data_IF_983502442760
#
_entry.id   IF_983502442760
#
_cell.length_a   1.000
_cell.length_b   1.000
_cell.length_c   1.000
_cell.angle_alpha   90.00
_cell.angle_beta   90.00
_cell.angle_gamma   90.00
#
_symmetry.space_group_name_H-M   'P 1'
#
loop_
_entity.id
_entity.type
_entity.pdbx_description
1 polymer ?
#
# COMPACT_ATOMS: atom_id res chain seq x y z
N UNK A 1 26.07 -48.88 -1.78
CA UNK A 1 25.82 -48.14 -2.86
C UNK A 1 25.40 -47.15 -1.79
N UNK A 2 26.20 -46.02 -1.76
CA UNK A 2 26.13 -44.33 -1.78
C UNK A 2 25.51 -43.47 -2.66
N UNK A 3 24.29 -43.25 -2.40
CA UNK A 3 23.77 -42.18 -3.10
C UNK A 3 24.56 -40.30 -2.48
N UNK A 4 25.64 -40.31 -3.07
CA UNK A 4 25.96 -38.26 -3.43
C UNK A 4 24.76 -38.22 -4.19
N UNK A 5 24.25 -37.30 -2.88
CA UNK A 5 23.00 -35.59 -3.60
C UNK A 5 24.13 -34.77 -4.02
N UNK A 6 24.29 -34.70 -5.28
CA UNK A 6 24.80 -33.27 -5.68
C UNK A 6 24.15 -32.41 -5.22
N UNK A 7 24.46 -31.90 -3.95
CA UNK A 7 23.89 -30.28 -4.27
C UNK A 7 24.66 -29.57 -5.19
N UNK A 8 23.65 -29.22 -6.30
CA UNK A 8 23.69 -28.32 -6.88
C UNK A 8 22.97 -26.97 -5.79
N UNK A 9 24.59 -26.33 -5.06
CA UNK A 9 24.28 -24.65 -4.44
C UNK A 9 24.46 -23.84 -5.85
N UNK A 10 22.80 -22.99 -5.54
CA UNK A 10 23.13 -22.09 -6.57
C UNK A 10 24.53 -21.51 -6.78
N UNK A 11 25.17 -20.82 -7.53
CA UNK A 11 26.21 -19.97 -7.17
C UNK A 11 26.02 -18.77 -6.39
N UNK A 12 24.67 -18.45 -6.11
CA UNK A 12 24.39 -16.89 -5.85
C UNK A 12 24.16 -17.27 -3.97
N UNK A 13 23.83 -18.63 -3.60
CA UNK A 13 23.38 -19.20 -1.88
C UNK A 13 24.97 -19.06 -1.46
N UNK A 14 25.82 -19.14 -1.59
CA UNK A 14 27.09 -19.01 -1.27
C UNK A 14 28.01 -17.84 -0.93
N UNK A 15 27.43 -16.94 -1.95
CA UNK A 15 27.78 -15.52 -2.27
C UNK A 15 26.80 -14.43 -1.12
N UNK A 16 25.81 -14.79 -0.93
CA UNK A 16 24.36 -14.28 0.53
C UNK A 16 24.48 -14.85 1.47
N UNK A 17 25.61 -15.78 2.05
CA UNK A 17 25.98 -16.51 3.52
C UNK A 17 27.38 -16.05 3.99
N UNK A 18 27.61 -15.67 2.89
CA UNK A 18 29.32 -15.13 2.99
C UNK A 18 28.70 -13.59 2.98
N UNK A 19 28.24 -12.77 2.39
CA UNK A 19 27.91 -11.66 2.50
C UNK A 19 26.90 -11.32 3.19
N UNK A 20 26.03 -12.01 3.99
CA UNK A 20 25.29 -12.15 5.34
C UNK A 20 26.54 -12.47 6.78
N UNK A 21 27.09 -13.03 6.88
CA UNK A 21 28.02 -13.48 7.78
C UNK A 21 29.01 -11.69 7.91
N UNK A 22 29.25 -11.61 7.14
CA UNK A 22 29.93 -10.37 6.62
C UNK A 22 30.09 -9.28 7.33
N UNK A 23 28.50 -8.91 6.66
CA UNK A 23 27.58 -7.22 6.98
C UNK A 23 26.87 -7.34 7.78
N UNK A 24 26.41 -8.17 8.86
CA UNK A 24 25.65 -7.60 10.14
C UNK A 24 26.32 -6.57 10.91
N UNK A 25 27.69 -6.06 10.87
CA UNK A 25 27.62 -4.84 11.79
C UNK A 25 27.81 -3.77 10.43
N UNK A 26 27.33 -3.94 9.34
CA UNK A 26 26.70 -2.88 8.89
C UNK A 26 25.27 -2.86 8.42
N UNK A 27 24.44 -3.58 8.31
CA UNK A 27 22.95 -3.70 8.49
C UNK A 27 22.62 -2.39 9.06
N UNK A 28 23.00 -1.21 9.39
CA UNK A 28 23.09 0.23 10.08
C UNK A 28 22.45 1.47 8.57
N UNK A 29 22.77 0.94 7.19
CA UNK A 29 22.64 1.37 6.38
C UNK A 29 21.85 1.02 5.25
N UNK A 30 20.32 2.08 5.22
CA UNK A 30 19.09 1.05 4.95
C UNK A 30 18.95 0.93 2.91
N UNK A 31 19.46 1.74 2.53
CA UNK A 31 20.19 1.19 0.73
C UNK A 31 20.66 0.20 0.78
N UNK A 32 21.54 -0.70 1.95
CA UNK A 32 22.10 -1.71 2.03
C UNK A 32 21.26 -3.21 2.05
N UNK A 33 20.06 -2.41 3.14
CA UNK A 33 18.86 -3.84 3.36
C UNK A 33 18.28 -3.75 1.69
N UNK A 34 18.19 -2.53 1.44
CA UNK A 34 17.13 -2.55 0.21
C UNK A 34 17.55 -3.72 -0.81
N UNK A 35 18.66 -3.35 -0.98
CA UNK A 35 19.68 -4.24 -2.30
C UNK A 35 19.93 -5.81 -2.20
N UNK A 36 19.98 -5.98 -0.33
CA UNK A 36 19.59 -7.32 0.01
C UNK A 36 18.19 -8.17 -0.21
N UNK A 37 17.33 -7.25 -0.02
CA UNK A 37 15.65 -7.86 0.12
C UNK A 37 15.67 -7.70 -1.53
N UNK A 38 16.18 -7.47 -2.76
CA UNK A 38 15.71 -7.52 -3.98
C UNK A 38 16.87 -8.57 -4.58
N UNK A 39 18.00 -8.41 -3.82
CA UNK A 39 18.82 -10.32 -4.19
C UNK A 39 17.98 -11.22 -3.77
N UNK A 40 17.36 -11.51 -2.84
CA UNK A 40 17.04 -12.48 -2.05
C UNK A 40 15.01 -12.79 -2.91
N UNK A 41 15.07 -12.09 -3.47
CA UNK A 41 13.87 -12.08 -4.10
C UNK A 41 13.75 -12.17 -5.62
N UNK A 42 14.99 -11.88 -6.16
CA UNK A 42 15.25 -12.30 -7.79
C UNK A 42 15.93 -14.24 -7.54
N UNK A 43 16.38 -14.59 -6.71
CA UNK A 43 16.41 -15.60 -5.91
C UNK A 43 15.11 -16.89 -5.91
N UNK A 44 14.42 -15.77 -4.81
CA UNK A 44 13.10 -16.52 -4.99
C UNK A 44 12.14 -16.46 -5.89
N UNK A 45 12.61 -15.79 -6.72
CA UNK A 45 11.61 -15.91 -8.61
C UNK A 45 12.14 -16.89 -9.79
N UNK A 46 13.90 -17.06 -9.38
CA UNK A 46 14.39 -18.23 -9.90
C UNK A 46 14.53 -19.17 -9.37
N UNK A 47 14.33 -19.71 -8.11
CA UNK A 47 14.41 -21.25 -7.75
C UNK A 47 12.92 -21.51 -6.88
N UNK A 48 11.80 -20.38 -6.83
CA UNK A 48 10.60 -20.82 -6.14
C UNK A 48 10.53 -21.16 -5.23
N UNK A 49 11.31 -20.96 -4.22
CA UNK A 49 11.64 -21.47 -2.95
C UNK A 49 11.84 -19.72 -1.80
N UNK A 50 10.82 -19.31 -1.21
CA UNK A 50 10.76 -18.25 -0.66
C UNK A 50 11.63 -18.15 0.69
N UNK A 51 12.68 -19.39 1.01
CA UNK A 51 12.86 -19.99 2.33
C UNK A 51 14.19 -18.72 2.27
N UNK A 52 15.21 -18.05 1.51
CA UNK A 52 16.18 -17.06 1.75
C UNK A 52 15.36 -16.12 1.90
N UNK A 53 14.26 -15.27 1.26
CA UNK A 53 14.01 -14.35 1.38
C UNK A 53 13.13 -13.95 2.81
N UNK A 54 12.62 -15.21 3.17
CA UNK A 54 12.24 -15.51 4.88
C UNK A 54 12.97 -15.04 5.81
N UNK A 55 14.37 -15.94 6.07
CA UNK A 55 15.04 -15.92 6.53
C UNK A 55 16.05 -14.60 7.22
N UNK A 56 16.34 -13.99 5.78
CA UNK A 56 16.39 -12.73 5.35
C UNK A 56 16.19 -11.58 5.88
N UNK A 57 14.76 -11.24 5.64
CA UNK A 57 13.46 -10.74 6.45
C UNK A 57 13.46 -10.44 7.95
N UNK A 58 13.32 -12.16 8.59
CA UNK A 58 13.52 -12.20 9.73
C UNK A 58 14.26 -11.61 10.44
N UNK A 59 15.56 -12.01 10.29
CA UNK A 59 16.56 -11.43 10.62
C UNK A 59 16.97 -9.97 10.51
N UNK A 60 16.53 -9.48 9.78
CA UNK A 60 16.66 -7.92 9.72
C UNK A 60 15.43 -7.18 10.39
N UNK A 61 14.37 -7.18 10.02
CA UNK A 61 13.30 -6.79 11.30
C UNK A 61 13.52 -7.24 12.79
N UNK A 62 14.26 -8.38 13.16
CA UNK A 62 14.81 -8.53 14.39
C UNK A 62 15.87 -8.11 14.90
N UNK A 63 16.88 -7.48 14.33
CA UNK A 63 17.70 -6.63 14.74
C UNK A 63 17.36 -5.34 14.65
N UNK A 64 17.33 -4.40 13.73
CA UNK A 64 16.30 -3.06 13.49
C UNK A 64 14.89 -2.90 12.72
N UNK A 65 14.02 -3.07 13.57
CA UNK A 65 12.41 -3.55 12.94
C UNK A 65 12.25 -2.27 12.72
N UNK A 66 12.74 -0.74 12.88
CA UNK A 66 12.36 -0.05 12.21
C UNK A 66 13.15 0.45 10.52
N UNK A 67 14.17 0.58 10.87
CA UNK A 67 15.26 0.17 9.82
C UNK A 67 14.93 -0.84 8.84
N UNK A 68 14.49 -1.99 8.64
CA UNK A 68 14.36 -2.97 8.27
C UNK A 68 13.06 -2.89 7.19
N UNK A 69 11.96 -2.32 8.31
CA UNK A 69 10.11 -2.02 7.73
C UNK A 69 10.71 -0.62 6.37
N UNK A 70 11.65 0.50 6.47
CA UNK A 70 11.77 1.19 5.62
C UNK A 70 12.76 0.39 4.27
N UNK A 71 13.44 -0.20 4.43
CA UNK A 71 13.65 -0.65 3.34
C UNK A 71 12.88 -1.89 2.60
N UNK A 72 12.28 -2.66 3.22
CA UNK A 72 10.99 -3.12 2.92
C UNK A 72 10.06 -2.28 2.26
N UNK A 73 9.57 -1.30 2.76
CA UNK A 73 8.98 -0.44 1.95
C UNK A 73 9.12 0.02 0.91
N UNK A 74 10.61 0.81 0.64
CA UNK A 74 10.82 1.40 -0.36
C UNK A 74 11.15 0.18 -1.41
N UNK A 75 11.90 -1.06 -0.90
CA UNK A 75 11.77 -2.38 -1.90
C UNK A 75 10.51 -2.63 -2.64
N UNK A 76 9.07 -2.32 -2.15
CA UNK A 76 8.27 -2.97 -2.56
C UNK A 76 7.82 -1.82 -3.46
N UNK A 77 7.54 -0.61 -2.83
CA UNK A 77 7.11 0.55 -4.31
C UNK A 77 8.39 0.69 -4.82
N UNK A 78 9.25 0.51 -5.03
CA UNK A 78 10.26 0.68 -6.17
C UNK A 78 10.37 -0.62 -7.48
N UNK A 79 9.58 -1.50 -7.02
CA UNK A 79 9.68 -2.77 -7.94
C UNK A 79 8.55 -2.07 -9.42
N UNK A 80 9.13 -2.11 -10.87
CA UNK A 80 8.91 -1.86 -11.34
C UNK A 80 8.21 -3.28 -12.36
N UNK A 81 8.53 -4.17 -11.79
CA UNK A 81 8.35 -5.32 -12.85
C UNK A 81 7.48 -6.07 -11.49
N UNK A 82 5.76 -6.62 -12.14
CA UNK A 82 4.94 -7.29 -11.54
C UNK A 82 5.53 -8.24 -11.02
N UNK A 83 6.00 -9.26 -11.89
CA UNK A 83 6.65 -10.28 -10.95
C UNK A 83 7.26 -10.24 -9.79
N UNK A 84 8.31 -10.07 -9.67
CA UNK A 84 9.48 -9.40 -8.90
C UNK A 84 8.71 -8.74 -7.95
N UNK A 85 7.30 -7.39 -7.98
CA UNK A 85 6.85 -7.11 -7.01
C UNK A 85 5.80 -8.13 -6.38
N UNK A 86 5.59 -8.80 -7.03
CA UNK A 86 3.90 -10.23 -6.61
C UNK A 86 5.00 -10.99 -6.04
N UNK A 87 6.45 -11.71 -6.33
CA UNK A 87 7.27 -12.56 -5.22
C UNK A 87 7.50 -11.91 -3.79
N UNK A 88 7.99 -10.46 -3.91
CA UNK A 88 8.37 -9.77 -2.89
C UNK A 88 7.47 -10.02 -1.86
N UNK A 89 6.09 -9.44 -2.55
CA UNK A 89 4.90 -9.03 -1.69
C UNK A 89 4.58 -10.50 -1.19
N UNK A 90 4.44 -11.41 -1.49
CA UNK A 90 3.79 -12.75 -1.34
C UNK A 90 4.95 -13.63 -0.39
N UNK A 91 6.04 -13.13 -0.27
CA UNK A 91 7.45 -13.74 0.86
C UNK A 91 7.10 -12.74 1.85
N UNK A 92 6.50 -11.93 1.53
CA UNK A 92 6.71 -10.88 2.49
C UNK A 92 5.25 -10.73 2.94
N UNK A 93 4.24 -11.38 2.47
CA UNK A 93 2.78 -11.73 2.96
C UNK A 93 2.74 -12.54 4.18
N UNK A 94 3.86 -13.97 3.76
CA UNK A 94 3.87 -15.28 4.15
C UNK A 94 5.00 -14.36 5.82
N UNK A 95 5.51 -13.52 5.92
CA UNK A 95 6.07 -13.30 7.05
C UNK A 95 5.50 -12.23 8.08
N UNK A 96 5.40 -10.75 7.38
CA UNK A 96 4.98 -9.46 8.08
C UNK A 96 3.29 -8.86 7.86
N UNK A 97 2.62 -10.07 6.96
CA UNK A 97 1.08 -9.31 7.06
C UNK A 97 0.88 -9.77 8.14
N UNK A 98 1.00 -10.69 8.48
CA UNK A 98 0.19 -11.19 9.79
C UNK A 98 0.67 -10.52 11.08
N UNK A 99 1.98 -10.21 11.07
CA UNK A 99 2.95 -9.33 11.92
C UNK A 99 2.84 -7.51 12.29
N UNK A 100 2.81 -7.38 10.66
CA UNK A 100 3.00 -5.91 10.48
C UNK A 100 1.50 -5.32 10.29
N UNK A 101 1.27 -5.56 9.22
CA UNK A 101 0.33 -5.44 8.51
C UNK A 101 0.04 -4.52 7.15
N UNK A 102 -0.88 -4.63 6.56
CA UNK A 102 -1.08 -3.89 5.24
C UNK A 102 -1.01 -2.55 5.78
N UNK A 103 -1.54 -1.93 6.74
CA UNK A 103 -1.95 -0.38 7.07
C UNK A 103 -0.33 -0.26 7.35
N UNK A 104 0.85 -0.54 7.96
CA UNK A 104 1.77 -0.17 7.97
C UNK A 104 2.74 -0.49 7.24
N UNK A 105 2.78 -0.54 6.03
CA UNK A 105 3.63 -0.76 4.89
C UNK A 105 3.12 0.58 4.09
N UNK A 106 1.51 0.61 4.23
CA UNK A 106 1.31 1.98 3.40
C UNK A 106 1.60 3.35 3.93
N UNK A 107 1.96 3.32 5.05
CA UNK A 107 1.92 4.27 6.34
C UNK A 107 3.13 4.32 6.21
N UNK A 108 4.39 4.04 6.29
CA UNK A 108 5.18 4.11 6.11
C UNK A 108 6.02 4.56 4.54
N UNK A 109 5.20 3.87 3.65
CA UNK A 109 5.13 4.65 2.36
C UNK A 109 4.86 5.87 2.17
N UNK A 110 3.83 6.21 2.86
CA UNK A 110 3.52 7.57 3.13
C UNK A 110 4.61 8.54 3.74
N UNK A 111 5.22 8.19 4.73
CA UNK A 111 6.21 9.17 5.73
C UNK A 111 7.17 9.23 5.02
N UNK A 112 7.82 7.90 3.91
CA UNK A 112 9.37 7.90 3.17
C UNK A 112 8.56 9.10 1.77
N UNK A 113 7.85 9.43 2.00
CA UNK A 113 7.20 10.40 0.31
C UNK A 113 7.52 9.42 -0.94
N UNK A 114 7.34 8.23 -0.85
CA UNK A 114 7.17 7.23 -1.76
C UNK A 114 5.77 7.48 -2.53
N UNK A 115 6.22 7.45 -3.81
CA UNK A 115 4.88 6.81 -4.63
C UNK A 115 4.20 5.47 -4.56
N UNK A 116 3.22 5.56 -3.53
CA UNK A 116 2.01 4.22 -3.21
C UNK A 116 1.09 4.50 -4.06
N UNK A 117 1.73 3.56 -5.88
CA UNK A 117 1.05 3.28 -6.47
C UNK A 117 1.44 2.37 -7.34
N UNK A 118 0.08 1.73 -8.08
CA UNK A 118 0.57 1.16 -9.72
C UNK A 118 -0.25 -0.36 -9.18
N UNK A 119 -0.33 -0.67 -10.66
CA UNK A 119 -1.39 -2.03 -10.68
C UNK A 119 -0.73 -3.59 -10.17
N UNK A 120 0.61 -3.34 -9.36
CA UNK A 120 0.89 -4.22 -8.46
C UNK A 120 -0.18 -4.37 -7.13
N UNK A 121 -0.09 -3.04 -6.68
CA UNK A 121 -0.88 -2.37 -5.24
C UNK A 121 -2.34 -2.47 -5.75
N UNK A 122 -2.68 -2.81 -6.64
CA UNK A 122 -4.08 -2.59 -6.62
C UNK A 122 -4.57 -4.66 -6.65
N UNK A 123 -3.62 -5.11 -7.10
CA UNK A 123 -3.39 -6.67 -7.61
C UNK A 123 -3.61 -7.24 -6.04
N UNK A 124 -2.92 -6.79 -5.31
CA UNK A 124 -2.59 -6.76 -3.40
C UNK A 124 -3.71 -6.32 -2.94
N UNK A 125 -4.60 -5.56 -2.84
CA UNK A 125 -5.41 -4.52 -2.59
C UNK A 125 -6.73 -5.60 -2.58
N UNK A 126 -6.62 -6.06 -4.11
CA UNK A 126 -7.83 -7.45 -4.25
C UNK A 126 -7.86 -8.22 -3.47
N UNK A 127 -6.65 -8.85 -2.87
CA UNK A 127 -6.43 -10.27 -2.01
C UNK A 127 -6.36 -10.26 -0.78
N UNK A 128 -6.11 -8.83 -0.42
CA UNK A 128 -6.14 -8.78 1.41
C UNK A 128 -7.38 -8.82 1.68
N UNK A 129 -7.67 -9.03 3.23
CA UNK A 129 -9.19 -9.18 3.19
C UNK A 129 -9.63 -7.45 3.62
N UNK A 130 -10.91 -7.82 3.86
CA UNK A 130 -12.11 -6.28 4.70
C UNK A 130 -11.46 -5.63 5.51
N UNK A 131 -10.88 -6.54 6.71
CA UNK A 131 -10.10 -6.21 7.75
C UNK A 131 -8.85 -5.50 7.72
N UNK A 132 -8.32 -5.84 6.70
CA UNK A 132 -6.57 -4.97 6.42
C UNK A 132 -7.42 -3.63 5.51
N UNK A 133 -8.04 -3.80 4.51
CA UNK A 133 -8.37 -2.34 4.28
C UNK A 133 -9.19 -1.29 4.33
N UNK A 134 -9.94 -1.89 5.94
CA UNK A 134 -10.95 -1.28 6.58
C UNK A 134 -9.50 -0.26 7.32
N UNK A 135 -8.79 -1.39 8.10
CA UNK A 135 -7.24 -0.79 8.89
C UNK A 135 -6.48 0.37 8.09
N UNK A 136 -6.90 -0.04 6.88
CA UNK A 136 -5.95 1.22 5.81
C UNK A 136 -6.48 2.91 5.52
N UNK A 137 -7.75 2.39 5.60
CA UNK A 137 -8.87 3.43 5.65
C UNK A 137 -9.11 4.59 6.83
N UNK A 138 -8.26 3.77 8.13
CA UNK A 138 -8.15 4.78 8.95
C UNK A 138 -6.89 5.58 9.18
N UNK A 139 -5.81 5.72 8.11
CA UNK A 139 -5.23 6.32 7.91
C UNK A 139 -5.79 7.89 7.25
N UNK A 140 -7.17 7.50 6.86
CA UNK A 140 -7.12 8.62 6.39
C UNK A 140 -8.24 9.44 6.55
N UNK A 141 -8.71 9.35 7.96
CA UNK A 141 -9.35 9.93 9.06
C UNK A 141 -9.35 11.67 9.38
N UNK A 142 -7.83 11.64 9.11
CA UNK A 142 -7.29 13.32 9.80
C UNK A 142 -6.71 14.02 7.83
N UNK A 143 -6.19 12.97 7.42
CA UNK A 143 -5.02 13.45 6.18
C UNK A 143 -5.76 12.65 4.56
N UNK A 144 -6.38 13.36 4.00
CA UNK A 144 -7.08 12.53 2.66
C UNK A 144 -5.82 11.44 2.12
N UNK A 145 -5.92 10.64 1.42
CA UNK A 145 -4.64 9.67 0.31
C UNK A 145 -4.38 10.44 -0.73
N UNK A 146 -2.99 10.11 -0.82
CA UNK A 146 -2.56 10.79 -2.33
C UNK A 146 -3.92 10.38 -3.64
N UNK A 147 -4.02 11.24 -4.71
CA UNK A 147 -4.80 10.74 -5.87
C UNK A 147 -5.00 9.44 -6.08
N UNK A 148 -3.77 8.66 -6.60
CA UNK A 148 -3.22 7.86 -7.13
C UNK A 148 -4.04 6.16 -6.19
N UNK A 149 -3.12 6.41 -4.89
CA UNK A 149 -4.17 5.68 -3.92
C UNK A 149 -5.07 5.32 -3.70
N UNK A 150 -6.01 6.59 -3.86
CA UNK A 150 -7.46 6.61 -3.27
C UNK A 150 -8.01 5.71 -5.13
N UNK A 151 -7.76 6.45 -5.51
CA UNK A 151 -7.78 5.22 -6.84
C UNK A 151 -7.92 3.89 -6.74
N UNK A 152 -6.93 3.51 -6.45
CA UNK A 152 -6.47 1.68 -6.86
C UNK A 152 -7.38 1.93 -5.49
N UNK A 153 -7.92 2.43 -4.33
CA UNK A 153 -8.80 1.59 -3.22
C UNK A 153 -10.01 1.79 -3.54
N UNK A 154 -10.59 2.82 -4.34
CA UNK A 154 -11.48 2.46 -4.93
C UNK A 154 -11.96 1.41 -5.91
N UNK A 155 -10.43 1.44 -6.32
CA UNK A 155 -11.19 0.21 -7.88
C UNK A 155 -10.78 -1.21 -7.27
N UNK A 156 -10.36 -1.35 -6.00
CA UNK A 156 -10.01 -2.96 -5.24
C UNK A 156 -11.30 -2.88 -4.68
N UNK A 157 -12.20 -1.65 -3.98
CA UNK A 157 -13.17 -1.91 -3.35
C UNK A 157 -14.24 -2.35 -3.48
N UNK A 158 -14.32 -1.63 -5.29
CA UNK A 158 -15.95 -2.05 -5.53
C UNK A 158 -15.43 -3.84 -6.22
N UNK A 159 -14.65 -4.18 -6.92
CA UNK A 159 -13.97 -5.39 -7.10
C UNK A 159 -14.52 -6.78 -6.13
N UNK A 160 -14.55 -5.67 -4.21
CA UNK A 160 -14.62 -6.60 -3.18
C UNK A 160 -16.46 -6.47 -3.06
N UNK A 161 -17.18 -7.86 -3.44
CA UNK A 161 -18.60 -7.52 -3.34
C UNK A 161 -19.12 -7.72 -1.62
N UNK A 162 -18.28 -7.92 -0.68
CA UNK A 162 -18.66 -8.35 0.48
C UNK A 162 -18.04 -7.77 1.26
N UNK A 163 -17.28 -6.47 0.84
CA UNK A 163 -16.27 -5.54 1.98
C UNK A 163 -17.34 -3.99 2.01
N UNK A 164 -18.75 -4.07 2.15
CA UNK A 164 -19.23 -2.78 1.77
C UNK A 164 -19.10 -1.67 2.79
N UNK A 165 -18.58 -1.71 4.20
CA UNK A 165 -17.99 -0.61 5.09
C UNK A 165 -16.72 0.07 4.07
N UNK A 166 -15.79 -1.14 3.36
CA UNK A 166 -14.88 -0.36 2.84
C UNK A 166 -14.68 -0.01 1.58
N UNK A 167 -15.83 0.14 0.44
CA UNK A 167 -16.53 0.19 -0.48
C UNK A 167 -17.36 1.86 -0.23
N UNK A 168 -17.53 2.07 0.88
CA UNK A 168 -18.85 3.05 1.21
C UNK A 168 -17.81 3.65 1.88
N UNK A 169 -16.46 3.97 2.23
CA UNK A 169 -15.29 4.88 3.20
C UNK A 169 -14.76 5.10 2.00
N UNK A 170 -14.07 3.88 0.97
CA UNK A 170 -13.50 5.02 -0.29
C UNK A 170 -14.19 5.78 -1.13
N UNK A 171 -15.61 5.35 -1.50
CA UNK A 171 -16.41 6.23 -2.16
C UNK A 171 -16.38 7.32 -1.56
N UNK A 172 -16.38 7.55 -0.44
CA UNK A 172 -16.68 8.77 0.67
C UNK A 172 -15.74 9.35 0.23
N UNK A 173 -14.45 9.32 0.52
CA UNK A 173 -12.93 9.60 0.26
C UNK A 173 -12.94 10.29 -1.24
N UNK A 174 -13.15 9.39 -2.14
CA UNK A 174 -13.52 9.79 -3.58
C UNK A 174 -14.11 10.82 -3.54
N UNK A 175 -15.25 11.46 -3.48
CA UNK A 175 -16.52 12.22 -2.92
C UNK A 175 -15.65 13.89 -2.52
N UNK A 176 -15.55 13.48 -1.30
CA UNK A 176 -14.78 14.27 -0.58
C UNK A 176 -13.27 14.94 -1.59
N UNK A 177 -12.90 14.49 -1.90
CA UNK A 177 -11.81 14.71 -3.32
C UNK A 177 -12.07 15.44 -4.17
N UNK A 178 -13.33 14.94 -4.76
CA UNK A 178 -13.81 15.88 -6.11
C UNK A 178 -14.09 17.19 -5.34
N UNK A 179 -14.97 17.21 -4.04
CA UNK A 179 -15.31 18.53 -3.93
C UNK A 179 -13.97 19.30 -3.37
N UNK A 180 -13.33 19.34 -2.59
CA UNK A 180 -12.03 19.51 -2.56
C UNK A 180 -10.67 19.73 -3.99
N UNK A 181 -11.07 19.97 -4.94
CA UNK A 181 -10.77 19.84 -6.01
C UNK A 181 -9.41 18.70 -6.24
N UNK A 182 -9.07 17.84 -5.47
CA UNK A 182 -8.12 17.10 -5.73
C UNK A 182 -7.74 16.04 -6.72
N UNK A 183 -9.46 15.96 -6.76
CA UNK A 183 -9.82 14.83 -7.81
C UNK A 183 -10.77 15.14 -8.82
N UNK A 184 -10.18 15.34 -10.46
CA UNK A 184 -11.38 15.74 -11.52
C UNK A 184 -12.07 15.53 -11.76
N UNK A 185 -13.23 15.58 -12.15
CA UNK A 185 -14.41 15.16 -12.51
C UNK A 185 -14.14 13.95 -13.65
N UNK A 186 -13.56 14.40 -14.63
CA UNK A 186 -13.18 13.78 -15.85
C UNK A 186 -12.36 12.22 -15.81
N UNK A 187 -11.39 12.81 -14.15
CA UNK A 187 -10.61 11.31 -13.38
C UNK A 187 -11.57 10.28 -13.04
N UNK A 188 -13.00 10.79 -11.85
CA UNK A 188 -13.45 10.02 -11.38
C UNK A 188 -14.56 9.23 -13.15
N UNK A 189 -14.68 9.66 -13.96
CA UNK A 189 -14.92 8.32 -15.03
C UNK A 189 -14.02 7.09 -15.14
N UNK A 190 -12.89 7.36 -15.51
CA UNK A 190 -11.96 6.69 -15.35
C UNK A 190 -11.56 5.96 -14.44
N UNK A 191 -12.45 5.87 -12.77
CA UNK A 191 -11.84 4.90 -11.69
C UNK A 191 -13.33 4.41 -11.55
N UNK A 192 -14.35 4.39 -12.03
CA UNK A 192 -15.85 4.22 -12.12
C UNK A 192 -16.17 3.79 -13.43
N UNK A 193 -15.18 3.26 -14.05
CA UNK A 193 -15.63 2.15 -15.56
C UNK A 193 -15.62 1.27 -15.53
N UNK A 194 -16.59 0.64 -15.98
CA UNK A 194 -17.05 -0.43 -16.13
C UNK A 194 -17.62 -1.12 -14.79
N UNK A 195 -18.14 -0.05 -13.71
CA UNK A 195 -18.48 -0.67 -12.41
C UNK A 195 -20.13 0.00 -12.21
N UNK A 196 -21.10 -0.64 -11.99
CA UNK A 196 -22.16 -0.12 -11.86
C UNK A 196 -22.47 1.25 -11.24
N UNK A 197 -21.73 1.74 -10.57
CA UNK A 197 -21.52 3.40 -10.01
C UNK A 197 -21.81 4.24 -10.20
N UNK A 198 -22.50 5.09 -10.03
CA UNK A 198 -22.51 6.33 -11.21
C UNK A 198 -22.60 7.32 -9.92
N UNK A 199 -21.89 8.72 -10.16
CA UNK A 199 -21.81 9.65 -9.27
C UNK A 199 -22.85 10.95 -10.33
N UNK A 200 -23.68 11.38 -8.74
CA UNK A 200 -23.85 13.41 -9.73
C UNK A 200 -23.03 14.18 -8.69
N UNK A 201 -22.59 15.24 -9.41
CA UNK A 201 -22.33 16.05 -9.28
C UNK A 201 -23.13 17.28 -9.39
N UNK A 202 -23.39 18.23 -7.67
CA UNK A 202 -24.03 19.34 -7.73
C UNK A 202 -23.31 20.19 -7.54
N UNK A 203 -23.48 21.68 -8.58
CA UNK A 203 -22.80 22.95 -8.73
C UNK A 203 -23.20 23.81 -8.43
N UNK A 204 -22.68 25.24 -7.42
CA UNK A 204 -23.41 26.01 -6.94
C UNK A 204 -22.32 27.54 -7.69
N UNK A 205 -22.94 28.42 -8.82
CA UNK A 205 -21.78 29.75 -9.04
C UNK A 205 -20.65 29.04 -9.49
N UNK A 206 -20.80 27.86 -10.38
CA UNK A 206 -19.42 27.28 -11.15
C UNK A 206 -19.09 26.46 -10.00
N UNK A 207 -18.63 26.30 -8.63
CA UNK A 207 -18.14 25.40 -7.86
C UNK A 207 -19.27 24.06 -7.65
N UNK A 208 -18.51 23.01 -7.12
CA UNK A 208 -18.62 22.03 -7.11
C UNK A 208 -19.11 21.85 -5.10
N UNK A 209 -20.38 21.80 -4.66
CA UNK A 209 -21.06 21.88 -3.76
C UNK A 209 -21.18 20.60 -3.28
N UNK A 210 -21.47 19.21 -4.00
CA UNK A 210 -22.03 18.22 -3.51
C UNK A 210 -22.14 17.32 -4.37
N UNK A 211 -21.38 15.67 -3.86
CA UNK A 211 -21.28 14.60 -4.65
C UNK A 211 -22.34 13.22 -4.27
N UNK A 212 -23.30 13.03 -4.46
CA UNK A 212 -23.91 11.86 -4.36
C UNK A 212 -23.32 10.56 -5.36
N UNK A 213 -23.24 9.57 -4.65
CA UNK A 213 -22.28 8.37 -5.28
C UNK A 213 -24.00 6.99 -5.29
N UNK A 214 -24.01 6.56 -5.87
CA UNK A 214 -25.20 5.61 -6.38
C UNK A 214 -24.23 4.34 -6.66
N UNK A 215 -25.01 3.03 -6.50
CA UNK A 215 -24.46 1.81 -6.84
C UNK A 215 -25.63 1.20 -7.47
N UNK A 216 -26.27 0.61 -8.68
CA UNK A 216 -26.93 0.89 -9.29
C UNK A 216 -28.11 2.01 -9.13
N UNK A 217 -29.31 1.77 -8.53
CA UNK A 217 -29.83 2.85 -7.76
C UNK A 217 -29.92 2.91 -6.25
N UNK A 218 -28.97 2.40 -6.14
CA UNK A 218 -28.73 2.64 -4.60
C UNK A 218 -28.23 3.95 -3.99
N UNK A 219 -28.46 5.13 -3.45
CA UNK A 219 -27.53 5.96 -3.09
C UNK A 219 -26.60 5.11 -1.97
N UNK A 220 -25.12 5.29 -1.80
CA UNK A 220 -24.17 4.62 -1.12
C UNK A 220 -23.30 5.89 -0.17
N UNK A 221 -23.67 7.15 -0.80
CA UNK A 221 -22.49 8.09 -0.55
C UNK A 221 -23.35 9.51 -0.87
N UNK A 222 -23.33 10.33 0.34
CA UNK A 222 -23.75 11.58 0.12
C UNK A 222 -22.92 12.51 0.52
N UNK A 223 -21.60 13.13 0.01
CA UNK A 223 -21.48 14.39 0.44
C UNK A 223 -21.21 15.15 0.13
N UNK A 224 -21.82 16.83 0.90
CA UNK A 224 -21.72 18.07 0.84
C UNK A 224 -20.32 19.03 1.94
N UNK A 225 -20.34 20.13 1.29
CA UNK A 225 -19.63 21.17 1.69
C UNK A 225 -20.06 21.24 3.23
N UNK A 226 -21.34 21.10 3.79
CA UNK A 226 -21.95 21.43 4.64
C UNK A 226 -21.46 20.51 5.57
N UNK A 227 -21.39 18.96 5.33
CA UNK A 227 -21.12 17.73 6.08
C UNK A 227 -19.34 18.01 6.28
N UNK A 228 -18.40 18.24 5.67
CA UNK A 228 -17.31 18.21 4.91
C UNK A 228 -16.29 18.48 6.64
N UNK A 229 -17.11 19.63 7.36
CA UNK A 229 -16.62 20.12 8.74
C UNK A 229 -16.53 19.42 9.85
N UNK A 230 -16.35 18.46 9.90
CA UNK A 230 -16.29 18.00 11.53
C UNK A 230 -14.96 17.23 12.19
N UNK A 231 -13.64 18.09 10.99
CA UNK A 231 -12.50 17.77 11.69
C UNK A 231 -12.49 19.12 12.92
N UNK A 232 -12.56 18.25 14.43
CA UNK A 232 -12.31 19.51 16.20
C UNK A 232 -10.92 20.53 15.26
N UNK A 233 -11.33 21.45 14.99
CA UNK A 233 -10.33 22.66 14.86
C UNK A 233 -9.33 22.51 16.15
N UNK A 234 -8.32 21.63 15.75
CA UNK A 234 -7.40 22.20 16.97
C UNK A 234 -6.52 22.88 16.35
N UNK A 235 -6.60 24.33 17.67
CA UNK A 235 -6.23 25.34 17.69
C UNK A 235 -4.67 25.09 17.50
N UNK A 236 -4.19 25.65 16.23
CA UNK A 236 -3.07 26.18 16.17
C UNK A 236 -2.33 27.01 16.99
N UNK A 237 -1.93 26.89 17.97
CA UNK A 237 -1.08 27.52 19.24
C UNK A 237 -0.23 28.07 18.26
N UNK A 238 0.06 29.27 17.86
CA UNK A 238 1.30 29.61 17.04
C UNK A 238 2.40 29.82 17.91
N UNK A 239 3.20 29.23 18.24
CA UNK A 239 4.33 29.34 19.14
C UNK A 239 5.18 30.60 18.13
N UNK A 240 4.93 31.92 18.35
CA UNK A 240 5.81 32.80 18.11
C UNK A 240 5.13 34.48 18.58
N UNK A 241 5.16 34.42 20.30
CA UNK A 241 5.37 35.78 20.80
C UNK A 241 6.02 35.34 22.09
N UNK A 242 7.20 35.43 22.01
CA UNK A 242 8.31 36.18 23.43
C UNK A 242 9.31 36.77 22.90
#
# INVERSE_FOLDING_TARGET
>A
MFFRRRKNTVKGEEDIEELISTHLSKLRKEHILHEYIRKAAEIYETSGDPSHLLIYLGRMLNENMDLGLNALTRFIFSQKNMSTYTHAWRGLSALSLELIGLKEIINRGLELGLEVSGPPLVELLERVSCTDLSSVLTLFKILPPPKDLLFELTKASLKKSNCHVVRRETLRLLGESIIYGTVEVDELGEVLKGTNVRALITKTSGKITGVSIFLGDQLIVEVSEENLYKIPAFDIINPLET
#
